data_IF_898055175191
#
_entry.id   IF_898055175191
#
_cell.length_a   1.000
_cell.length_b   1.000
_cell.length_c   1.000
_cell.angle_alpha   90.00
_cell.angle_beta   90.00
_cell.angle_gamma   90.00
#
_symmetry.space_group_name_H-M   'P 1'
#
loop_
_entity.id
_entity.type
_entity.pdbx_description
1 polymer ?
#
# COMPACT_ATOMS: atom_id res chain seq x y z
N UNK A 1 -5.25 5.60 7.96
CA UNK A 1 -4.20 6.51 8.24
C UNK A 1 -3.71 6.74 6.68
N UNK A 2 -2.69 7.71 6.49
CA UNK A 2 -2.20 8.53 5.23
C UNK A 2 -0.96 8.98 5.60
N UNK A 3 0.16 9.01 5.17
CA UNK A 3 1.57 9.35 5.28
C UNK A 3 1.71 10.23 5.92
N UNK A 4 1.05 11.69 5.77
CA UNK A 4 1.19 12.62 6.82
C UNK A 4 0.90 12.30 8.48
N UNK A 5 0.23 11.61 8.53
CA UNK A 5 -0.35 10.97 9.96
C UNK A 5 1.09 10.94 10.71
N UNK A 6 1.60 9.81 9.89
CA UNK A 6 2.86 8.95 10.63
C UNK A 6 4.22 10.02 10.89
N UNK A 7 3.97 11.24 10.46
CA UNK A 7 5.45 12.02 10.31
C UNK A 7 5.58 13.29 11.57
N UNK A 8 4.54 12.63 12.35
CA UNK A 8 4.40 13.67 13.85
C UNK A 8 5.23 13.02 14.87
N UNK A 9 6.19 13.55 15.74
CA UNK A 9 7.13 13.40 16.26
C UNK A 9 6.90 12.25 17.22
N UNK A 10 5.63 12.26 17.93
CA UNK A 10 4.73 11.08 19.17
C UNK A 10 4.98 10.07 18.04
N UNK A 11 4.45 10.24 16.72
CA UNK A 11 4.33 8.50 16.28
C UNK A 11 5.50 7.87 15.86
N UNK A 12 6.89 9.06 15.45
CA UNK A 12 8.08 8.55 15.30
C UNK A 12 8.78 8.19 16.41
N UNK A 13 8.49 8.68 17.61
CA UNK A 13 9.05 7.96 18.57
C UNK A 13 8.74 6.58 19.18
N UNK A 14 7.08 6.65 18.97
CA UNK A 14 6.70 5.07 19.16
C UNK A 14 7.28 3.84 18.11
N UNK A 15 7.62 4.18 17.09
CA UNK A 15 7.90 3.60 15.78
C UNK A 15 9.35 3.36 16.71
N UNK A 16 10.14 4.36 16.96
CA UNK A 16 11.42 4.00 17.67
C UNK A 16 11.87 3.03 18.66
N UNK A 17 11.13 3.35 19.44
CA UNK A 17 10.52 2.37 21.13
C UNK A 17 10.65 1.03 20.77
N UNK A 18 9.56 0.59 19.41
CA UNK A 18 9.87 -0.75 18.84
C UNK A 18 10.56 -1.38 18.44
N UNK A 19 11.85 -0.53 17.97
CA UNK A 19 13.29 -1.28 17.62
C UNK A 19 12.69 -2.35 16.41
N UNK A 20 11.89 -1.86 15.45
CA UNK A 20 11.87 -2.74 14.24
C UNK A 20 12.99 -3.30 13.35
N UNK A 21 13.39 -4.46 12.88
CA UNK A 21 14.26 -4.98 12.28
C UNK A 21 13.93 -4.68 10.68
N UNK A 22 12.52 -4.63 10.71
CA UNK A 22 12.27 -4.06 8.99
C UNK A 22 10.64 -3.57 9.38
N UNK A 23 10.73 -2.37 8.34
CA UNK A 23 9.43 -1.78 8.07
C UNK A 23 8.73 -1.66 6.95
N UNK A 24 7.43 -2.29 7.00
CA UNK A 24 6.78 -2.18 5.70
C UNK A 24 5.64 -1.18 5.77
N UNK A 25 5.49 -0.24 4.41
CA UNK A 25 5.10 0.76 4.51
C UNK A 25 3.68 0.34 4.06
N UNK A 26 2.43 0.22 4.27
CA UNK A 26 1.09 0.31 3.33
C UNK A 26 0.48 1.31 3.09
N UNK A 27 0.95 1.80 2.35
CA UNK A 27 -0.31 3.35 2.15
C UNK A 27 -0.42 3.58 0.47
N UNK A 28 -1.32 4.54 0.25
CA UNK A 28 -1.92 4.35 -0.88
C UNK A 28 -3.65 4.13 -1.42
N UNK A 29 -4.01 3.58 -0.76
CA UNK A 29 -5.57 3.10 -0.32
C UNK A 29 -5.94 4.82 -0.21
N UNK A 30 -5.81 5.27 1.24
CA UNK A 30 -6.68 6.62 1.56
C UNK A 30 -6.16 7.42 0.66
N UNK A 31 -4.98 7.31 -0.17
CA UNK A 31 -4.27 8.69 -0.91
C UNK A 31 -5.30 9.01 -2.34
N UNK A 32 -5.37 7.51 -2.45
CA UNK A 32 -6.17 7.12 -3.89
C UNK A 32 -7.73 7.41 -3.93
N UNK A 33 -8.09 7.38 -2.71
CA UNK A 33 -9.86 7.57 -2.32
C UNK A 33 -10.06 9.66 -2.34
N UNK A 34 -8.92 9.99 -2.52
CA UNK A 34 -9.11 11.52 -2.63
C UNK A 34 -9.20 11.67 -3.93
N UNK A 35 -10.83 12.62 -4.22
CA UNK A 35 -11.18 12.44 -5.47
C UNK A 35 -10.39 13.50 -6.42
N UNK A 36 -9.43 14.32 -5.38
CA UNK A 36 -8.45 15.40 -6.19
C UNK A 36 -6.78 14.64 -5.90
N UNK A 37 -6.54 13.42 -6.45
CA UNK A 37 -5.58 12.59 -5.66
C UNK A 37 -4.28 13.69 -6.84
N UNK A 38 -3.08 13.62 -5.98
CA UNK A 38 -2.26 14.30 -6.56
C UNK A 38 -0.47 13.84 -6.40
N UNK A 39 -0.32 12.76 -7.43
CA UNK A 39 0.96 12.47 -7.61
C UNK A 39 2.05 12.76 -6.94
N UNK A 40 2.25 14.04 -7.15
CA UNK A 40 3.21 14.94 -6.77
C UNK A 40 3.50 15.39 -5.19
N UNK A 41 2.15 15.50 -4.80
CA UNK A 41 1.68 15.09 -3.22
C UNK A 41 2.60 14.32 -2.35
N UNK A 42 1.52 13.24 -3.04
CA UNK A 42 1.99 12.07 -2.17
C UNK A 42 3.15 11.46 -2.42
N UNK A 43 4.29 11.85 -3.53
CA UNK A 43 5.36 11.43 -3.15
C UNK A 43 6.09 12.23 -2.50
N UNK A 44 5.70 13.39 -2.32
CA UNK A 44 6.42 14.39 -1.45
C UNK A 44 6.39 13.33 -0.09
N UNK A 45 4.99 13.40 0.16
CA UNK A 45 4.92 12.62 1.78
C UNK A 45 5.49 11.24 1.98
N UNK A 46 6.00 10.04 0.83
CA UNK A 46 6.57 9.42 0.96
C UNK A 46 7.87 9.51 1.37
N UNK A 47 8.25 10.42 0.49
CA UNK A 47 9.89 11.33 0.59
C UNK A 47 10.18 11.69 1.99
N UNK A 48 9.23 12.95 2.88
CA UNK A 48 9.28 13.02 4.26
C UNK A 48 9.15 11.82 5.27
N UNK A 49 8.34 11.00 5.35
CA UNK A 49 8.40 9.88 6.13
C UNK A 49 9.57 8.91 5.79
N UNK A 50 9.52 8.88 5.13
CA UNK A 50 11.19 7.88 4.82
C UNK A 50 12.32 8.41 5.23
N UNK A 51 12.50 9.64 5.10
CA UNK A 51 13.51 10.70 5.21
C UNK A 51 13.64 10.63 6.89
N UNK A 52 12.47 10.56 7.35
CA UNK A 52 12.46 11.11 8.85
C UNK A 52 12.62 9.37 9.52
N UNK A 53 12.20 8.12 9.08
CA UNK A 53 12.50 7.03 9.27
C UNK A 53 14.08 6.68 8.98
N UNK A 54 14.47 6.68 7.80
CA UNK A 54 15.92 6.52 7.53
C UNK A 54 16.67 7.36 8.29
N UNK A 55 16.62 8.53 8.86
CA UNK A 55 16.97 9.63 10.15
C UNK A 55 17.46 8.67 11.43
N UNK A 56 15.86 8.34 11.86
CA UNK A 56 15.67 7.94 13.21
C UNK A 56 16.48 6.05 13.26
N UNK A 57 16.06 5.52 12.11
CA UNK A 57 16.40 4.07 12.03
C UNK A 57 17.27 3.89 10.77
N UNK A 58 18.49 4.04 11.00
CA UNK A 58 19.00 4.40 9.88
C UNK A 58 19.77 2.97 9.20
N UNK A 59 19.62 1.33 9.82
CA UNK A 59 20.35 0.59 9.36
C UNK A 59 18.80 -0.18 9.28
N UNK A 60 17.77 0.07 9.55
CA UNK A 60 16.31 -0.48 9.17
C UNK A 60 15.96 -0.53 7.84
N UNK A 61 15.88 -2.25 7.29
CA UNK A 61 15.13 -1.64 6.00
C UNK A 61 13.88 -1.13 5.59
N UNK A 62 13.30 -0.70 4.56
CA UNK A 62 12.07 0.08 4.53
C UNK A 62 11.45 -1.26 3.24
N UNK A 63 10.70 -2.15 3.24
CA UNK A 63 9.55 -2.06 2.46
C UNK A 63 8.49 -1.39 2.09
N UNK A 64 8.19 -1.13 1.08
CA UNK A 64 7.02 -0.63 0.58
C UNK A 64 5.98 -1.60 -0.18
N UNK A 65 4.41 -1.47 0.45
CA UNK A 65 3.58 -2.53 -0.84
C UNK A 65 2.36 -1.31 -1.36
N UNK A 66 1.93 -1.65 -2.23
CA UNK A 66 1.41 -1.28 -3.45
C UNK A 66 -0.60 -1.06 -2.44
N UNK A 67 -1.06 -0.32 -2.74
CA UNK A 67 -2.41 -0.82 -2.55
C UNK A 67 -3.43 -1.56 -3.31
N UNK A 68 -3.96 -2.79 -2.65
CA UNK A 68 -4.51 -3.88 -3.75
C UNK A 68 -5.84 -3.72 -4.52
N UNK A 69 -6.22 -2.50 -4.39
CA UNK A 69 -7.08 -2.07 -5.84
C UNK A 69 -8.59 -1.82 -5.23
N UNK A 70 -9.01 -0.78 -5.46
CA UNK A 70 -10.81 -0.85 -5.03
C UNK A 70 -11.78 -0.21 -5.69
N UNK A 71 -12.75 0.59 -5.40
CA UNK A 71 -13.94 0.94 -6.24
C UNK A 71 -13.94 2.09 -5.42
N UNK A 72 -14.50 3.54 -6.32
CA UNK A 72 -15.32 4.12 -6.19
C UNK A 72 -17.21 4.03 -5.86
N UNK A 73 -17.24 4.51 -4.83
CA UNK A 73 -18.58 4.68 -5.02
C UNK A 73 -19.49 5.84 -5.44
N UNK A 74 -20.56 6.25 -6.13
CA UNK A 74 -21.35 6.98 -7.04
C UNK A 74 -23.06 7.34 -6.39
N UNK A 75 -23.40 8.23 -6.01
CA UNK A 75 -24.99 7.94 -5.00
C UNK A 75 -25.45 9.18 -6.19
N UNK A 76 -26.33 8.68 -6.77
CA UNK A 76 -27.38 9.61 -7.54
C UNK A 76 -28.62 9.93 -6.21
N UNK A 77 -29.27 11.21 -6.95
CA UNK A 77 -30.50 11.68 -6.27
C UNK A 77 -31.67 10.50 -6.25
N UNK A 78 -31.69 10.01 -5.51
CA UNK A 78 -33.10 8.74 -4.81
C UNK A 78 -32.72 7.48 -5.82
N UNK A 79 -31.38 7.32 -6.38
CA UNK A 79 -31.03 6.24 -6.62
C UNK A 79 -29.90 5.04 -5.97
N UNK A 80 -29.87 3.92 -6.53
CA UNK A 80 -29.18 2.83 -5.60
C UNK A 80 -27.55 3.65 -5.79
N UNK A 81 -26.93 3.08 -5.03
CA UNK A 81 -25.36 3.30 -5.20
C UNK A 81 -24.34 2.13 -6.14
N UNK A 82 -24.07 2.85 -7.10
CA UNK A 82 -23.01 1.96 -7.92
C UNK A 82 -21.85 2.19 -7.56
N UNK A 83 -20.72 1.50 -8.17
CA UNK A 83 -19.47 1.38 -8.15
C UNK A 83 -18.79 1.17 -9.30
N UNK A 84 -17.49 1.45 -9.17
CA UNK A 84 -16.86 1.54 -10.52
C UNK A 84 -15.66 1.59 -9.76
N UNK A 85 -14.58 0.63 -10.99
CA UNK A 85 -12.88 1.01 -10.33
C UNK A 85 -12.39 1.99 -10.21
N UNK A 86 -11.58 2.02 -8.99
CA UNK A 86 -11.13 3.37 -8.66
C UNK A 86 -9.57 3.36 -9.56
N UNK A 87 -9.68 4.52 -10.64
CA UNK A 87 -8.71 4.26 -11.22
C UNK A 87 -7.29 4.94 -11.14
N UNK A 88 -7.77 6.04 -9.53
CA UNK A 88 -6.63 6.39 -8.85
C UNK A 88 -5.43 5.88 -7.89
N UNK A 89 -6.21 4.59 -7.81
CA UNK A 89 -5.22 3.18 -7.24
C UNK A 89 -4.00 3.16 -8.37
N UNK A 90 -4.45 3.28 -9.71
CA UNK A 90 -3.39 2.71 -10.24
C UNK A 90 -2.19 3.83 -10.33
N UNK A 91 -2.46 5.07 -10.22
CA UNK A 91 -1.98 6.12 -10.55
C UNK A 91 -0.65 6.08 -8.99
N UNK A 92 -1.47 5.68 -7.80
CA UNK A 92 -0.88 5.39 -6.43
C UNK A 92 0.03 4.54 -6.87
N UNK A 93 -0.18 3.23 -6.71
CA UNK A 93 0.75 2.19 -7.25
C UNK A 93 1.99 3.01 -8.18
N UNK A 94 1.60 3.41 -9.64
CA UNK A 94 2.62 4.24 -9.96
C UNK A 94 3.70 5.43 -9.49
N UNK A 95 3.05 5.95 -8.58
CA UNK A 95 3.57 6.75 -7.62
C UNK A 95 4.69 6.41 -7.23
N UNK A 96 3.97 5.01 -6.24
CA UNK A 96 4.89 4.36 -5.14
C UNK A 96 6.10 3.73 -5.66
N UNK A 97 5.93 2.94 -7.10
CA UNK A 97 7.44 2.69 -7.97
C UNK A 97 8.27 3.66 -8.27
N UNK A 98 7.74 4.79 -8.53
CA UNK A 98 8.46 5.96 -8.90
C UNK A 98 9.02 6.33 -7.81
N UNK A 99 8.89 6.17 -6.71
CA UNK A 99 8.90 6.35 -5.61
C UNK A 99 10.48 5.65 -5.19
N UNK A 100 10.41 4.54 -4.70
CA UNK A 100 10.82 3.24 -4.74
C UNK A 100 11.91 3.20 -5.39
N UNK A 101 12.29 2.88 -6.72
CA UNK A 101 13.30 2.94 -7.97
C UNK A 101 14.11 4.08 -7.75
N UNK A 102 13.56 5.44 -7.43
CA UNK A 102 14.51 6.69 -7.05
C UNK A 102 15.24 6.88 -5.79
N UNK A 103 14.60 6.04 -4.65
CA UNK A 103 15.32 6.37 -3.67
C UNK A 103 15.73 4.81 -2.93
N UNK A 104 15.81 3.77 -3.93
CA UNK A 104 16.45 2.87 -3.38
C UNK A 104 15.74 1.99 -2.14
N UNK A 105 14.24 1.78 -2.59
CA UNK A 105 13.65 1.18 -1.60
C UNK A 105 12.59 0.34 -2.18
N UNK A 106 12.59 -1.42 -1.67
CA UNK A 106 11.89 -2.61 -2.16
C UNK A 106 10.39 -1.75 -2.11
N UNK A 107 9.43 -3.05 -3.12
CA UNK A 107 8.37 -2.81 -3.31
C UNK A 107 7.73 -3.84 -3.51
N UNK A 108 6.87 -4.33 -2.67
CA UNK A 108 5.74 -5.66 -3.00
C UNK A 108 4.92 -5.66 -3.58
N UNK A 109 4.44 -5.21 -4.98
CA UNK A 109 3.65 -5.04 -5.63
C UNK A 109 2.59 -5.74 -5.16
N UNK A 110 1.46 -5.64 -4.42
CA UNK A 110 0.17 -5.92 -4.19
C UNK A 110 -0.87 -5.78 -5.53
N UNK A 111 -0.55 -4.78 -5.83
CA UNK A 111 -1.28 -4.74 -6.96
C UNK A 111 -1.82 -5.47 -8.33
N UNK A 112 -0.64 -6.10 -8.81
CA UNK A 112 0.02 -6.45 -10.09
C UNK A 112 -0.17 -7.84 -9.72
N UNK A 113 -0.15 -8.74 -8.26
CA UNK A 113 0.23 -9.76 -7.97
C UNK A 113 -1.45 -10.07 -7.62
N UNK A 114 -2.35 -9.15 -7.61
CA UNK A 114 -4.20 -9.25 -7.42
C UNK A 114 -4.12 -9.05 -8.74
N UNK A 115 -3.54 -8.95 -9.87
CA UNK A 115 -4.43 -8.93 -11.16
C UNK A 115 -3.90 -8.03 -12.19
N UNK A 116 -3.29 -6.67 -11.87
CA UNK A 116 -3.27 -5.10 -12.19
C UNK A 116 -4.27 -4.87 -12.51
N UNK A 117 -4.09 -3.67 -13.55
CA UNK A 117 -4.89 -2.38 -13.82
C UNK A 117 -5.97 -3.36 -14.79
N UNK A 118 -6.20 -4.62 -15.14
CA UNK A 118 -7.27 -5.43 -15.70
C UNK A 118 -8.34 -5.89 -14.68
N UNK A 119 -7.59 -6.60 -13.88
CA UNK A 119 -8.16 -7.30 -12.58
C UNK A 119 -8.36 -7.23 -11.36
N UNK A 120 -7.10 -6.62 -10.64
CA UNK A 120 -6.85 -6.32 -8.96
C UNK A 120 -8.24 -6.20 -8.08
N UNK A 121 -9.06 -4.91 -8.62
CA UNK A 121 -10.23 -4.96 -7.84
C UNK A 121 -11.23 -5.52 -8.49
N UNK A 122 -11.24 -6.62 -9.46
CA UNK A 122 -12.08 -7.14 -9.99
C UNK A 122 -12.03 -8.76 -8.82
N UNK A 123 -10.85 -9.10 -9.00
CA UNK A 123 -10.55 -10.25 -8.58
C UNK A 123 -10.80 -10.68 -7.29
N UNK A 124 -10.82 -9.50 -6.27
CA UNK A 124 -10.67 -9.00 -5.19
C UNK A 124 -12.49 -9.47 -4.52
N UNK A 125 -12.96 -8.39 -5.53
CA UNK A 125 -14.78 -8.23 -5.30
C UNK A 125 -15.39 -9.60 -5.57
N UNK A 126 -14.69 -10.47 -7.00
CA UNK A 126 -15.08 -12.05 -7.21
C UNK A 126 -14.89 -12.72 -6.23
N UNK A 127 -13.71 -12.67 -5.68
CA UNK A 127 -13.49 -13.54 -4.84
C UNK A 127 -14.07 -13.65 -3.31
N UNK A 128 -15.44 -12.89 -3.13
CA UNK A 128 -16.11 -12.21 -1.73
C UNK A 128 -15.67 -11.88 -1.03
N UNK A 129 -14.05 -11.32 -0.84
CA UNK A 129 -13.33 -11.04 0.24
C UNK A 129 -13.34 -9.41 0.68
N UNK A 130 -14.13 -9.14 -0.32
CA UNK A 130 -14.44 -7.22 0.20
C UNK A 130 -15.61 -7.34 0.71
N UNK A 131 -15.60 -6.49 1.84
CA UNK A 131 -16.70 -5.86 2.23
C UNK A 131 -17.76 -5.26 1.49
N UNK A 132 -18.88 -4.56 1.23
CA UNK A 132 -19.78 -4.22 0.90
C UNK A 132 -19.45 -2.43 0.58
N UNK A 133 -18.83 -1.79 1.26
CA UNK A 133 -18.02 -0.37 0.94
C UNK A 133 -17.04 -0.71 -0.33
N UNK A 134 -16.88 -1.84 -0.81
CA UNK A 134 -15.42 -2.16 -2.10
C UNK A 134 -14.23 -1.23 -1.94
N UNK A 135 -14.03 -1.15 -0.91
CA UNK A 135 -12.67 -0.87 -0.63
C UNK A 135 -12.12 -1.59 0.82
N UNK A 136 -13.06 -1.65 1.86
CA UNK A 136 -12.34 -3.09 3.04
C UNK A 136 -12.27 -4.05 2.62
N UNK A 137 -11.31 -4.67 3.32
CA UNK A 137 -11.77 -6.64 3.15
C UNK A 137 -12.22 -6.85 4.42
N UNK A 138 -13.02 -8.32 4.31
CA UNK A 138 -13.15 -9.07 5.33
C UNK A 138 -11.87 -9.65 5.40
N UNK A 139 -11.57 -10.47 7.35
CA UNK A 139 -10.88 -11.06 8.28
C UNK A 139 -9.84 -11.75 6.68
N UNK A 140 -10.49 -12.83 6.32
CA UNK A 140 -9.91 -13.89 5.30
C UNK A 140 -9.13 -13.30 4.07
N UNK A 141 -9.95 -11.78 3.61
CA UNK A 141 -9.30 -11.03 2.76
C UNK A 141 -7.70 -10.36 2.93
N UNK A 142 -7.82 -10.03 3.95
CA UNK A 142 -6.37 -9.49 5.31
C UNK A 142 -5.32 -10.55 5.47
N UNK A 143 -5.97 -11.73 5.84
CA UNK A 143 -5.43 -13.02 5.83
C UNK A 143 -4.60 -13.62 4.80
N UNK A 144 -5.46 -13.21 3.83
CA UNK A 144 -4.25 -13.56 2.40
C UNK A 144 -3.24 -12.54 1.97
N UNK A 145 -3.82 -11.42 2.11
CA UNK A 145 -3.04 -10.61 1.63
C UNK A 145 -1.53 -10.75 2.65
N UNK A 146 -2.05 -10.72 3.65
CA UNK A 146 -0.36 -11.19 5.16
C UNK A 146 0.03 -12.51 4.40
N UNK A 147 -0.70 -13.58 4.11
CA UNK A 147 0.21 -15.19 3.22
C UNK A 147 0.61 -14.82 2.46
N UNK A 148 0.20 -14.43 1.55
CA UNK A 148 0.99 -13.57 -0.19
C UNK A 148 2.24 -12.93 0.25
N UNK A 149 2.13 -11.92 1.27
CA UNK A 149 3.77 -10.96 1.49
C UNK A 149 4.72 -11.98 1.62
N UNK A 150 4.38 -12.47 3.24
CA UNK A 150 5.15 -13.51 4.07
C UNK A 150 5.27 -14.74 2.63
N UNK A 151 4.81 -15.00 1.66
CA UNK A 151 5.38 -16.46 0.75
C UNK A 151 6.35 -15.36 -0.22
N UNK A 152 5.95 -14.30 -0.15
CA UNK A 152 7.41 -13.19 -1.05
C UNK A 152 8.09 -13.23 -0.51
N UNK A 153 8.59 -12.35 0.79
CA UNK A 153 9.61 -12.28 1.93
C UNK A 153 10.07 -13.83 2.22
N UNK A 154 9.43 -14.65 1.94
CA UNK A 154 10.21 -16.01 2.48
C UNK A 154 10.72 -16.85 0.57
N UNK A 155 10.35 -16.25 -0.11
CA UNK A 155 10.71 -16.73 -1.14
C UNK A 155 11.85 -15.98 -1.97
N UNK A 156 12.18 -14.36 -1.57
CA UNK A 156 13.17 -13.93 -1.48
C UNK A 156 14.31 -14.06 -0.26
N UNK A 157 14.38 -14.65 0.72
CA UNK A 157 15.02 -14.43 1.74
C UNK A 157 16.09 -15.71 1.06
N UNK A 158 14.73 -17.10 0.85
CA UNK A 158 15.38 -18.08 0.29
C UNK A 158 16.67 -18.00 -0.68
N UNK A 159 15.63 -17.03 -2.40
CA UNK A 159 16.85 -16.71 -3.19
C UNK A 159 17.88 -16.18 -2.71
N UNK A 160 17.72 -15.23 -1.95
CA UNK A 160 19.34 -14.74 -1.33
C UNK A 160 20.44 -15.79 -0.36
N UNK A 161 20.06 -17.11 0.37
CA UNK A 161 20.93 -17.72 0.67
C UNK A 161 21.25 -18.65 -0.10
N UNK A 162 20.23 -18.87 -0.79
CA UNK A 162 21.23 -20.12 -2.12
C UNK A 162 22.21 -19.49 -3.43
N UNK A 163 22.45 -17.98 -3.35
CA UNK A 163 23.29 -17.14 -4.38
C UNK A 163 24.71 -16.98 -3.48
N UNK A 164 24.39 -17.40 -2.53
CA UNK A 164 25.97 -17.09 -1.27
C UNK A 164 26.77 -18.26 -1.22
#
# INVERSE_FOLDING_TARGET
>A
ACCPSFTRPERLARIVSLKPDLLILSFGTNESHNRRYNSQLHYRQMDELVRLLRRALPDVPILMTTPPGSYDSFRQRKRRRTYQVNPRTLQAVRTIHRYADRNGVAVWDMYEVFGGVKRAALNWWESGLMRPDHVHYLSEGYELQGRMLFQALLKAYNHFITEQ
#
